data_IF_963332779276
#
_entry.id   IF_963332779276
#
_cell.length_a   1.000
_cell.length_b   1.000
_cell.length_c   1.000
_cell.angle_alpha   90.00
_cell.angle_beta   90.00
_cell.angle_gamma   90.00
#
_symmetry.space_group_name_H-M   'P 1'
#
loop_
_entity.id
_entity.type
_entity.pdbx_description
1 polymer ?
#
# COMPACT_ATOMS: atom_id res chain seq x y z
N UNK A 1 -39.58 4.76 11.01
CA UNK A 1 -39.11 3.70 11.45
C UNK A 1 -37.70 4.51 11.94
N UNK A 2 -37.68 4.14 13.16
CA UNK A 2 -36.15 4.93 13.57
C UNK A 2 -34.89 3.93 13.64
N UNK A 3 -34.05 5.29 12.66
CA UNK A 3 -32.73 4.32 12.34
C UNK A 3 -31.96 4.24 13.95
N UNK A 4 -31.31 3.44 14.26
CA UNK A 4 -30.38 3.28 16.05
C UNK A 4 -29.18 3.15 15.55
N UNK A 5 -28.68 4.78 15.75
CA UNK A 5 -27.35 4.83 16.16
C UNK A 5 -26.40 4.14 16.92
N UNK A 6 -25.47 3.14 17.15
CA UNK A 6 -24.83 2.49 17.86
C UNK A 6 -23.65 3.17 18.72
N UNK A 7 -23.75 4.61 18.12
CA UNK A 7 -22.48 5.41 18.75
C UNK A 7 -22.58 5.94 19.87
N UNK A 8 -24.00 6.21 20.00
CA UNK A 8 -24.69 6.81 20.73
C UNK A 8 -25.39 5.50 21.58
N UNK A 9 -25.60 4.15 21.50
CA UNK A 9 -25.70 3.56 22.37
C UNK A 9 -24.18 3.00 23.25
N UNK A 10 -23.63 2.96 22.74
CA UNK A 10 -22.24 2.64 23.28
C UNK A 10 -21.37 3.78 24.03
N UNK A 11 -22.01 5.35 23.81
CA UNK A 11 -22.14 5.99 24.77
C UNK A 11 -22.53 6.14 25.83
N UNK A 12 -23.79 5.61 25.56
CA UNK A 12 -25.09 5.48 27.14
C UNK A 12 -24.76 4.59 28.34
N UNK A 13 -24.10 3.48 27.69
CA UNK A 13 -23.47 2.45 28.28
C UNK A 13 -22.19 2.90 29.38
N UNK A 14 -21.67 4.06 28.94
CA UNK A 14 -20.70 5.06 29.88
C UNK A 14 -21.17 5.44 30.70
N UNK A 15 -22.19 6.46 30.23
CA UNK A 15 -22.96 7.26 31.55
C UNK A 15 -23.80 6.57 32.35
N UNK A 16 -24.50 5.49 32.15
CA UNK A 16 -24.96 5.11 32.80
C UNK A 16 -24.30 4.22 33.97
N UNK A 17 -22.53 4.24 34.23
CA UNK A 17 -21.37 3.25 34.79
C UNK A 17 -21.10 4.88 35.19
N UNK A 18 -21.58 6.18 34.93
CA UNK A 18 -20.44 7.10 35.80
C UNK A 18 -22.04 8.01 36.60
N UNK A 19 -23.37 7.84 36.57
CA UNK A 19 -24.13 8.33 37.12
C UNK A 19 -24.14 7.57 38.24
N UNK A 20 -24.00 6.30 38.82
CA UNK A 20 -24.15 5.77 39.90
C UNK A 20 -23.15 6.18 41.45
N UNK A 21 -22.90 8.01 41.43
CA UNK A 21 -22.52 8.74 42.83
C UNK A 21 -23.05 9.67 42.86
N UNK A 22 -23.92 10.34 42.19
CA UNK A 22 -24.77 11.34 42.87
C UNK A 22 -26.24 11.15 42.95
N UNK A 23 -26.98 10.60 44.22
CA UNK A 23 -28.28 10.94 44.36
C UNK A 23 -29.27 9.58 45.21
N UNK A 24 -29.43 10.14 46.75
CA UNK A 24 -29.64 9.32 47.16
C UNK A 24 -31.63 9.19 46.58
N UNK A 25 -31.99 7.94 46.48
CA UNK A 25 -33.05 7.66 45.70
C UNK A 25 -32.88 5.53 44.84
N UNK A 26 -33.03 4.78 45.87
CA UNK A 26 -32.88 3.42 45.65
C UNK A 26 -34.06 2.93 44.65
N UNK A 27 -33.80 3.38 43.04
CA UNK A 27 -34.75 2.43 42.04
C UNK A 27 -34.33 1.89 41.42
N UNK A 28 -33.29 0.29 41.76
CA UNK A 28 -33.48 -0.33 40.55
C UNK A 28 -32.55 -1.16 39.46
N UNK A 29 -31.48 0.28 39.39
CA UNK A 29 -30.61 0.81 38.32
C UNK A 29 -29.88 -1.03 38.44
N UNK A 30 -29.40 -1.59 39.63
CA UNK A 30 -28.55 -2.67 39.56
C UNK A 30 -29.22 -4.44 39.61
N UNK A 31 -30.71 -3.71 38.49
CA UNK A 31 -31.56 -5.11 38.34
C UNK A 31 -31.31 -5.53 37.24
N UNK A 32 -31.35 -4.58 35.95
CA UNK A 32 -31.39 -4.96 34.79
C UNK A 32 -30.47 -5.24 33.58
N UNK A 33 -29.51 -5.21 34.39
CA UNK A 33 -27.66 -5.36 33.57
C UNK A 33 -27.74 -6.76 34.18
N UNK A 34 -28.18 -7.42 35.14
CA UNK A 34 -27.91 -8.78 36.08
C UNK A 34 -29.03 -9.83 35.03
N UNK A 35 -30.02 -9.10 34.55
CA UNK A 35 -31.64 -10.25 34.23
C UNK A 35 -30.96 -10.37 32.63
N UNK A 36 -30.10 -9.61 31.77
CA UNK A 36 -30.09 -9.29 30.33
C UNK A 36 -29.37 -10.61 29.86
N UNK A 37 -29.39 -11.68 29.87
CA UNK A 37 -29.10 -13.34 29.22
C UNK A 37 -28.67 -12.96 28.36
N UNK A 38 -29.10 -12.61 27.30
CA UNK A 38 -29.04 -12.96 25.37
C UNK A 38 -30.26 -11.53 24.63
N UNK A 39 -29.49 -11.04 23.55
CA UNK A 39 -29.74 -10.27 23.56
C UNK A 39 -30.25 -10.56 21.42
N UNK A 40 -31.08 -10.57 20.96
CA UNK A 40 -31.28 -10.92 19.49
C UNK A 40 -31.67 -9.45 18.50
N UNK A 41 -31.28 -8.86 18.10
CA UNK A 41 -31.24 -8.13 17.20
C UNK A 41 -31.19 -8.21 15.85
N UNK A 42 -32.80 -8.36 15.26
CA UNK A 42 -32.60 -7.78 13.69
C UNK A 42 -32.65 -6.01 13.36
N UNK A 43 -31.23 -5.73 12.73
CA UNK A 43 -31.49 -4.79 12.19
C UNK A 43 -31.05 -4.13 11.14
N UNK A 44 -32.61 -3.57 10.47
CA UNK A 44 -32.77 -3.18 8.68
C UNK A 44 -31.93 -1.60 8.41
N UNK A 45 -31.31 -0.57 9.23
CA UNK A 45 -30.98 0.70 8.76
C UNK A 45 -30.16 1.07 10.16
N UNK A 46 -29.03 0.71 10.16
CA UNK A 46 -28.05 0.88 11.11
C UNK A 46 -26.89 2.02 10.64
N UNK A 47 -26.55 3.00 11.66
CA UNK A 47 -25.29 4.22 11.35
C UNK A 47 -24.20 3.20 12.20
N UNK A 48 -22.85 2.66 11.57
CA UNK A 48 -21.30 2.60 12.18
C UNK A 48 -20.65 3.55 11.62
N UNK A 49 -20.22 4.15 12.63
CA UNK A 49 -18.91 4.95 12.16
C UNK A 49 -19.26 6.07 10.93
N UNK A 50 -20.44 6.26 11.06
CA UNK A 50 -21.11 7.03 9.77
C UNK A 50 -21.08 6.26 8.29
N UNK A 51 -21.34 4.94 8.76
CA UNK A 51 -21.44 4.26 7.38
C UNK A 51 -23.19 3.99 7.58
N UNK A 52 -24.12 3.68 6.63
CA UNK A 52 -25.31 2.93 6.52
C UNK A 52 -24.86 1.60 6.48
N UNK A 53 -25.44 0.36 7.08
CA UNK A 53 -25.81 -0.95 7.23
C UNK A 53 -27.13 -1.23 6.56
N UNK A 54 -27.09 -1.69 5.59
CA UNK A 54 -28.74 -1.90 5.21
C UNK A 54 -29.39 -3.21 5.68
N UNK A 55 -28.67 -4.18 6.08
CA UNK A 55 -29.20 -5.42 6.79
C UNK A 55 -28.02 -5.76 8.18
N UNK A 56 -28.16 -6.41 9.26
CA UNK A 56 -27.45 -6.94 10.11
C UNK A 56 -28.07 -7.71 11.04
N UNK A 57 -27.68 -8.75 11.52
CA UNK A 57 -28.08 -9.46 12.87
C UNK A 57 -27.21 -9.73 13.76
N UNK A 58 -27.56 -9.24 15.02
CA UNK A 58 -26.31 -8.72 16.17
C UNK A 58 -27.09 -9.77 17.18
N UNK A 59 -26.34 -11.01 17.46
CA UNK A 59 -26.57 -11.30 19.01
C UNK A 59 -25.81 -11.29 19.77
N UNK A 60 -26.09 -10.68 21.11
CA UNK A 60 -25.54 -10.51 22.19
C UNK A 60 -25.83 -11.04 23.11
N UNK A 61 -24.80 -12.39 23.83
CA UNK A 61 -25.34 -12.83 25.08
C UNK A 61 -24.30 -12.36 26.01
N UNK A 62 -25.06 -13.21 27.39
CA UNK A 62 -23.70 -12.97 28.39
C UNK A 62 -23.27 -13.93 28.94
N UNK A 63 -22.22 -13.89 28.69
CA UNK A 63 -21.25 -14.69 30.03
C UNK A 63 -20.47 -14.32 30.81
N UNK A 64 -20.30 -15.57 31.81
CA UNK A 64 -19.22 -14.92 32.74
C UNK A 64 -17.93 -14.17 32.66
N UNK A 65 -18.06 -12.92 32.91
CA UNK A 65 -16.79 -11.49 33.02
C UNK A 65 -16.99 -11.39 31.29
N UNK A 66 -17.65 -11.41 30.75
CA UNK A 66 -17.70 -11.03 29.17
C UNK A 66 -18.45 -11.04 28.50
N UNK A 67 -18.50 -10.01 27.68
CA UNK A 67 -19.75 -9.70 26.72
C UNK A 67 -19.64 -10.58 25.44
N UNK A 68 -20.47 -11.79 24.78
CA UNK A 68 -20.62 -11.62 23.43
C UNK A 68 -21.01 -11.63 22.57
N UNK A 69 -20.63 -11.10 21.34
CA UNK A 69 -21.60 -10.30 20.18
C UNK A 69 -21.24 -10.45 18.86
N UNK A 70 -21.72 -12.19 18.64
CA UNK A 70 -21.80 -12.36 17.10
C UNK A 70 -22.72 -11.13 16.06
N UNK A 71 -22.14 -11.29 14.95
CA UNK A 71 -22.94 -10.05 13.89
C UNK A 71 -22.22 -10.20 12.59
N UNK A 72 -23.37 -10.57 11.87
CA UNK A 72 -23.44 -10.40 10.41
C UNK A 72 -23.77 -9.40 9.48
N UNK A 73 -23.10 -9.03 8.64
CA UNK A 73 -23.63 -7.77 7.79
C UNK A 73 -23.09 -7.68 6.25
N UNK A 74 -23.66 -6.91 5.37
CA UNK A 74 -23.16 -6.70 4.15
C UNK A 74 -22.05 -6.52 4.37
N UNK A 75 -20.83 -6.04 5.32
CA UNK A 75 -20.25 -5.39 4.76
C UNK A 75 -19.17 -6.04 5.62
N UNK A 76 -19.51 -6.49 7.21
CA UNK A 76 -18.92 -7.00 8.29
C UNK A 76 -19.36 -8.39 8.87
N UNK A 77 -18.83 -9.51 9.18
CA UNK A 77 -19.26 -10.45 9.76
C UNK A 77 -18.20 -10.99 10.83
N UNK A 78 -18.27 -11.71 12.47
CA UNK A 78 -17.95 -12.13 13.09
C UNK A 78 -18.50 -12.25 14.69
N UNK A 79 -17.11 -11.91 15.23
CA UNK A 79 -17.53 -11.94 16.85
C UNK A 79 -16.74 -11.37 17.57
N UNK A 80 -17.06 -10.05 18.23
CA UNK A 80 -16.32 -9.67 19.53
C UNK A 80 -16.91 -9.85 20.81
N UNK A 81 -15.80 -10.00 21.49
CA UNK A 81 -15.27 -10.10 23.25
C UNK A 81 -15.38 -9.14 23.56
N UNK A 82 -16.30 -8.69 25.06
CA UNK A 82 -15.97 -7.30 25.39
C UNK A 82 -16.07 -7.57 26.84
N UNK A 83 -14.67 -7.44 27.60
CA UNK A 83 -14.55 -8.22 28.53
C UNK A 83 -15.36 -6.78 29.88
N UNK A 84 -15.69 -7.37 31.19
CA UNK A 84 -16.46 -6.32 31.78
C UNK A 84 -15.10 -5.01 32.27
N UNK A 85 -14.14 -5.71 32.57
CA UNK A 85 -13.14 -4.83 33.07
C UNK A 85 -12.72 -4.26 31.23
N UNK A 86 -13.17 -2.71 31.75
CA UNK A 86 -12.65 -1.95 30.34
C UNK A 86 -11.15 -1.92 30.06
N UNK A 87 -10.25 -2.41 31.31
CA UNK A 87 -8.55 -2.19 30.97
C UNK A 87 -8.11 -3.54 29.97
N UNK A 88 -9.10 -4.81 29.57
CA UNK A 88 -9.21 -5.43 28.90
C UNK A 88 -9.07 -5.54 27.58
N UNK A 89 -8.47 -5.89 26.61
CA UNK A 89 -8.89 -5.18 25.23
C UNK A 89 -10.20 -5.93 24.74
N UNK A 90 -10.93 -5.16 24.16
CA UNK A 90 -12.10 -5.99 23.17
C UNK A 90 -11.25 -6.78 22.17
N UNK A 91 -11.76 -8.10 22.26
CA UNK A 91 -11.18 -9.03 21.05
C UNK A 91 -12.34 -9.61 19.73
N UNK A 92 -11.74 -8.70 18.75
CA UNK A 92 -12.58 -8.72 17.34
C UNK A 92 -11.94 -9.86 16.87
N UNK A 93 -12.69 -10.86 16.44
CA UNK A 93 -12.54 -11.94 15.24
C UNK A 93 -13.25 -11.39 14.03
N UNK A 94 -13.02 -11.04 13.29
CA UNK A 94 -13.54 -11.06 12.01
C UNK A 94 -13.46 -12.18 10.86
N UNK A 95 -14.80 -12.49 10.28
CA UNK A 95 -15.02 -13.82 9.69
C UNK A 95 -14.54 -12.99 8.17
N UNK A 96 -15.25 -11.91 7.68
CA UNK A 96 -15.16 -11.18 6.62
C UNK A 96 -14.92 -9.54 7.01
N UNK A 97 -14.23 -9.09 6.32
CA UNK A 97 -14.78 -7.40 6.35
C UNK A 97 -14.32 -7.09 4.75
N UNK A 98 -15.18 -6.00 4.36
CA UNK A 98 -15.31 -5.54 2.99
C UNK A 98 -14.78 -3.85 3.23
N UNK A 99 -13.79 -3.20 2.55
CA UNK A 99 -13.52 -2.10 2.62
C UNK A 99 -13.92 -1.56 1.38
N UNK A 100 -14.28 -0.46 1.33
CA UNK A 100 -14.51 -0.25 -0.05
C UNK A 100 -13.09 1.33 -0.19
N UNK A 101 -12.83 1.46 -1.67
CA UNK A 101 -12.21 1.92 -1.99
C UNK A 101 -13.06 3.83 -2.07
N UNK A 102 -12.06 4.78 -2.23
CA UNK A 102 -12.44 6.16 -2.35
C UNK A 102 -13.55 5.86 -4.26
N UNK A 103 -12.99 5.40 -4.89
CA UNK A 103 -12.87 5.58 -6.19
C UNK A 103 -14.63 4.88 -6.33
N UNK A 104 -14.66 3.66 -5.81
CA UNK A 104 -16.06 2.80 -5.59
C UNK A 104 -17.07 4.02 -5.16
N UNK A 105 -16.63 4.85 -3.83
CA UNK A 105 -17.50 5.76 -3.19
C UNK A 105 -17.90 7.26 -4.35
N UNK A 106 -17.27 7.24 -5.00
CA UNK A 106 -17.25 8.77 -5.98
C UNK A 106 -18.06 8.16 -6.52
N UNK A 107 -18.21 6.96 -7.55
CA UNK A 107 -19.58 6.34 -8.20
C UNK A 107 -20.97 7.09 -7.53
N UNK A 108 -20.97 6.58 -6.65
CA UNK A 108 -22.24 7.08 -5.92
C UNK A 108 -21.94 8.51 -5.97
N UNK A 109 -23.08 9.61 -6.63
CA UNK A 109 -23.24 11.03 -6.38
C UNK A 109 -24.20 10.85 -5.42
N UNK A 110 -23.30 11.47 -4.00
CA UNK A 110 -24.28 11.74 -2.88
C UNK A 110 -23.37 12.73 -2.05
N UNK A 111 -23.38 14.13 -2.11
CA UNK A 111 -22.89 15.25 -1.38
C UNK A 111 -22.14 15.18 0.18
N UNK A 112 -20.50 14.99 -0.49
CA UNK A 112 -19.70 15.63 0.36
C UNK A 112 -19.80 16.87 0.84
N UNK A 113 -20.98 17.09 1.83
CA UNK A 113 -20.97 18.46 2.54
C UNK A 113 -19.97 17.90 3.52
N UNK A 114 -19.57 18.95 3.33
CA UNK A 114 -18.71 19.67 4.92
C UNK A 114 -19.08 19.37 5.89
N UNK A 115 -19.91 18.09 6.36
CA UNK A 115 -20.34 18.10 7.63
C UNK A 115 -19.60 17.61 8.42
N UNK A 116 -19.34 19.11 9.07
CA UNK A 116 -18.58 18.57 10.80
C UNK A 116 -17.71 17.60 10.98
N UNK A 117 -15.84 17.50 10.95
CA UNK A 117 -15.30 16.76 11.28
C UNK A 117 -15.23 16.86 12.56
N UNK A 118 -16.39 15.97 13.02
CA UNK A 118 -16.63 15.92 14.50
C UNK A 118 -15.47 15.27 15.16
N UNK A 119 -14.68 16.07 15.93
CA UNK A 119 -13.89 15.75 16.78
C UNK A 119 -14.12 13.77 17.60
N UNK A 120 -13.70 13.34 16.98
CA UNK A 120 -13.53 11.64 17.15
C UNK A 120 -12.68 11.64 18.44
N UNK A 121 -13.12 11.72 19.43
CA UNK A 121 -12.39 11.25 20.66
C UNK A 121 -11.63 10.48 21.17
N UNK A 122 -10.49 9.76 19.81
CA UNK A 122 -9.98 8.55 19.71
C UNK A 122 -9.27 7.85 20.90
N UNK A 123 -8.84 9.13 21.89
CA UNK A 123 -8.24 8.38 23.23
C UNK A 123 -8.98 8.01 24.05
N UNK A 124 -10.35 8.18 23.87
CA UNK A 124 -11.31 7.48 24.66
C UNK A 124 -11.85 6.15 24.14
N UNK A 125 -11.69 5.54 22.72
CA UNK A 125 -11.43 4.68 22.36
C UNK A 125 -10.91 3.41 23.09
N UNK A 126 -11.26 1.99 23.08
CA UNK A 126 -10.88 0.73 23.86
C UNK A 126 -9.47 0.16 23.04
N UNK A 127 -8.96 -0.34 24.05
CA UNK A 127 -7.71 -1.50 23.46
C UNK A 127 -8.88 -2.56 22.69
N UNK A 128 -8.47 -2.81 21.03
CA UNK A 128 -8.79 -3.99 20.41
C UNK A 128 -7.44 -4.81 19.95
N UNK A 129 -8.35 -6.02 20.11
CA UNK A 129 -7.23 -7.24 19.43
C UNK A 129 -8.13 -7.41 18.21
N UNK A 130 -7.67 -7.42 17.05
CA UNK A 130 -8.34 -7.40 15.75
C UNK A 130 -7.84 -8.71 15.07
N UNK A 131 -8.52 -9.50 14.40
CA UNK A 131 -7.91 -10.33 13.57
C UNK A 131 -9.07 -11.00 12.59
N UNK A 132 -8.81 -10.60 11.38
CA UNK A 132 -10.07 -10.80 10.11
C UNK A 132 -9.04 -11.99 9.58
N UNK A 133 -10.38 -13.06 8.60
CA UNK A 133 -10.37 -14.60 8.36
C UNK A 133 -10.31 -13.95 6.77
N UNK A 134 -11.31 -13.25 6.19
CA UNK A 134 -11.09 -12.38 4.67
C UNK A 134 -11.01 -11.12 4.62
N UNK A 135 -10.53 -10.40 4.49
CA UNK A 135 -10.33 -9.22 3.75
C UNK A 135 -10.39 -8.76 2.48
N UNK A 136 -11.62 -7.71 2.10
CA UNK A 136 -11.42 -7.35 0.53
C UNK A 136 -11.55 -6.07 0.56
N UNK A 137 -11.07 -5.63 -0.31
CA UNK A 137 -10.59 -4.54 -1.18
C UNK A 137 -11.53 -4.11 -2.07
N UNK A 138 -12.63 -3.67 -2.11
CA UNK A 138 -13.87 -3.52 -2.68
C UNK A 138 -14.51 -5.10 -3.02
N UNK A 139 -14.37 -6.11 -4.21
CA UNK A 139 -13.99 -7.25 -4.79
C UNK A 139 -12.91 -8.26 -4.33
N UNK A 140 -11.74 -7.65 -4.33
CA UNK A 140 -10.36 -8.12 -4.12
C UNK A 140 -10.21 -8.55 -3.23
N UNK A 141 -9.61 -10.07 -2.92
CA UNK A 141 -9.72 -10.55 -1.55
C UNK A 141 -8.25 -10.33 -1.36
N UNK A 142 -7.53 -9.69 -0.31
CA UNK A 142 -6.18 -9.17 0.15
C UNK A 142 -5.50 -10.17 1.45
N UNK A 143 -6.53 -11.13 1.40
CA UNK A 143 -6.17 -11.89 2.83
C UNK A 143 -6.34 -12.28 4.07
N UNK A 144 -5.45 -12.63 5.12
CA UNK A 144 -5.74 -12.38 6.32
C UNK A 144 -5.37 -11.48 7.03
N UNK A 145 -5.50 -10.70 7.91
CA UNK A 145 -5.31 -9.62 8.57
C UNK A 145 -5.37 -9.39 10.14
N UNK A 146 -4.25 -9.01 10.62
CA UNK A 146 -4.52 -8.42 12.42
C UNK A 146 -3.72 -7.29 12.81
N UNK A 147 -4.05 -6.38 13.88
CA UNK A 147 -3.40 -5.78 14.52
C UNK A 147 -4.37 -5.53 15.84
N UNK A 148 -3.20 -4.72 16.57
CA UNK A 148 -3.86 -4.59 18.05
C UNK A 148 -3.68 -2.95 18.08
N UNK A 149 -4.83 -2.15 18.31
CA UNK A 149 -5.27 -0.97 18.92
C UNK A 149 -5.47 -0.59 20.05
N UNK A 150 -4.73 0.20 20.35
CA UNK A 150 -4.57 1.20 21.52
C UNK A 150 -4.81 2.34 21.78
N UNK A 151 -5.50 3.17 22.87
CA UNK A 151 -4.87 4.61 22.88
C UNK A 151 -3.83 5.19 23.63
N UNK A 152 -3.30 6.11 23.46
CA UNK A 152 -2.06 6.51 23.93
C UNK A 152 -2.32 7.94 24.49
N UNK A 153 -1.57 8.71 24.90
CA UNK A 153 -0.81 10.08 25.03
C UNK A 153 -1.67 11.20 24.29
N UNK A 154 -1.25 10.81 22.97
CA UNK A 154 -0.97 11.51 21.94
C UNK A 154 -2.27 11.47 21.16
N UNK A 155 -3.16 10.36 20.68
CA UNK A 155 -4.03 10.14 19.93
C UNK A 155 -3.96 8.71 20.58
N UNK A 156 -4.05 7.82 18.91
CA UNK A 156 -4.21 6.63 18.99
C UNK A 156 -3.77 6.02 18.41
N UNK A 157 -3.09 4.34 18.57
CA UNK A 157 -2.13 3.71 17.75
C UNK A 157 -2.31 2.28 17.04
N UNK A 158 -1.74 1.82 16.41
CA UNK A 158 -2.15 0.16 15.43
C UNK A 158 -1.05 0.00 15.39
N UNK A 159 -0.88 -1.18 16.24
CA UNK A 159 0.65 -2.17 16.36
C UNK A 159 0.33 -3.25 15.71
N UNK A 160 1.26 -3.62 15.05
CA UNK A 160 1.44 -5.15 14.83
C UNK A 160 0.86 -5.42 13.68
N UNK A 161 0.57 -4.67 12.46
CA UNK A 161 -0.52 -4.86 11.50
C UNK A 161 0.32 -5.90 10.61
N UNK A 162 -0.25 -7.11 10.77
CA UNK A 162 0.41 -8.07 10.06
C UNK A 162 -0.83 -8.18 8.84
N UNK A 163 -0.48 -8.88 7.37
CA UNK A 163 -0.94 -9.69 6.49
C UNK A 163 -0.13 -10.00 5.31
N UNK A 164 -0.85 -11.01 4.70
CA UNK A 164 -0.30 -11.52 3.10
C UNK A 164 -0.97 -10.94 2.13
N UNK A 165 -0.35 -10.92 0.94
CA UNK A 165 -0.82 -9.92 -0.89
C UNK A 165 -0.05 -11.17 -1.08
N UNK A 166 -0.06 -11.72 -2.09
CA UNK A 166 0.05 -12.74 -3.76
C UNK A 166 1.95 -13.28 -2.60
N UNK A 167 1.78 -13.96 -1.73
CA UNK A 167 3.21 -14.25 -1.06
C UNK A 167 4.00 -13.41 -0.56
N UNK A 168 4.08 -12.18 -0.87
CA UNK A 168 4.38 -11.09 0.04
C UNK A 168 3.86 -10.81 1.44
N UNK A 169 4.76 -10.98 2.55
CA UNK A 169 4.14 -10.59 3.68
C UNK A 169 4.60 -9.32 3.95
N UNK A 170 3.38 -9.17 4.71
CA UNK A 170 3.44 -7.24 5.00
C UNK A 170 3.13 -7.05 6.32
N UNK A 171 3.95 -6.41 7.08
CA UNK A 171 3.97 -5.67 8.41
C UNK A 171 4.06 -3.91 8.36
N UNK A 172 3.45 -3.66 9.31
CA UNK A 172 2.87 -1.90 9.35
C UNK A 172 2.29 -1.77 11.04
N UNK A 173 2.78 -0.26 10.87
CA UNK A 173 2.16 0.27 12.45
C UNK A 173 1.93 1.84 11.86
N UNK A 174 0.56 2.40 12.72
CA UNK A 174 0.09 3.30 12.26
C UNK A 174 -0.05 4.00 13.48
N UNK A 175 -0.08 5.45 13.56
CA UNK A 175 -0.74 6.44 14.62
C UNK A 175 -1.03 7.56 14.06
N UNK A 176 -2.28 7.62 14.69
CA UNK A 176 -2.99 9.32 14.44
C UNK A 176 -2.89 10.13 15.98
N UNK A 177 -2.03 11.49 16.07
CA UNK A 177 -1.78 11.96 17.09
C UNK A 177 -3.10 13.33 16.53
N UNK A 178 -3.95 13.67 17.79
CA UNK A 178 -4.87 14.63 18.21
C UNK A 178 -3.97 15.55 19.11
N UNK A 179 -3.37 16.81 18.29
CA UNK A 179 -2.72 17.71 18.65
C UNK A 179 -3.65 19.03 18.68
N UNK A 180 -4.43 19.37 20.26
CA UNK A 180 -5.50 20.32 20.12
C UNK A 180 -6.49 20.18 18.83
N UNK A 181 -6.18 20.45 18.20
CA UNK A 181 -7.42 20.51 16.48
C UNK A 181 -6.82 19.87 15.52
N UNK A 182 -5.73 19.63 15.75
CA UNK A 182 -4.71 18.96 14.40
C UNK A 182 -4.37 17.86 14.11
N UNK A 183 -4.82 16.89 13.66
CA UNK A 183 -4.88 15.51 13.40
C UNK A 183 -3.73 15.10 12.35
N UNK A 184 -2.88 14.19 12.96
CA UNK A 184 -1.65 13.77 11.98
C UNK A 184 -1.37 12.43 11.87
N UNK A 185 -2.03 11.94 11.07
CA UNK A 185 -1.44 10.04 10.76
C UNK A 185 0.09 10.23 10.57
N UNK A 186 0.40 8.86 11.02
CA UNK A 186 1.58 8.26 10.38
C UNK A 186 1.49 6.86 10.08
N UNK A 187 2.43 6.58 9.02
CA UNK A 187 2.26 5.09 8.75
C UNK A 187 3.66 4.50 8.46
N UNK A 188 3.88 3.79 8.73
CA UNK A 188 5.35 2.80 8.75
C UNK A 188 4.88 1.59 8.10
N UNK A 189 5.02 0.84 7.02
CA UNK A 189 4.82 -0.14 6.44
C UNK A 189 6.21 -0.75 5.50
N UNK A 190 6.29 -1.93 5.79
CA UNK A 190 7.47 -2.96 5.55
C UNK A 190 6.68 -4.22 4.36
N UNK A 191 6.86 -4.55 3.22
CA UNK A 191 6.23 -5.63 2.46
C UNK A 191 7.71 -6.55 1.79
N UNK A 192 7.63 -7.67 2.29
CA UNK A 192 9.00 -8.57 2.14
C UNK A 192 8.39 -9.46 1.23
N UNK A 193 9.16 -10.13 0.19
CA UNK A 193 9.32 -11.57 -0.39
C UNK A 193 8.24 -11.65 -1.39
N UNK A 194 7.99 -12.37 -2.72
CA UNK A 194 6.34 -12.79 -3.11
C UNK A 194 6.85 -11.57 -4.66
N UNK A 195 5.62 -11.59 -5.40
CA UNK A 195 5.81 -11.67 -6.88
C UNK A 195 5.25 -9.45 -6.33
N UNK A 196 5.76 -9.09 -6.31
CA UNK A 196 5.10 -7.65 -6.49
C UNK A 196 4.22 -6.99 -7.75
N UNK A 197 4.29 -7.52 -8.94
CA UNK A 197 3.43 -7.53 -9.91
C UNK A 197 1.97 -8.28 -9.36
N UNK A 198 2.07 -9.39 -8.60
CA UNK A 198 0.86 -10.29 -8.14
C UNK A 198 0.27 -9.28 -7.06
N UNK A 199 0.81 -8.68 -6.13
CA UNK A 199 0.74 -8.32 -5.58
C UNK A 199 -0.49 -6.90 -6.10
N UNK A 200 0.27 -5.97 -7.09
CA UNK A 200 -0.37 -4.89 -7.70
C UNK A 200 -1.50 -5.40 -8.31
N UNK A 201 -1.67 -6.52 -8.77
CA UNK A 201 -3.07 -7.43 -9.39
C UNK A 201 -3.82 -7.77 -8.34
N UNK A 202 -3.65 -8.00 -7.56
CA UNK A 202 -4.31 -8.73 -6.21
C UNK A 202 -5.25 -7.56 -5.65
N UNK A 203 -4.52 -5.76 -5.60
CA UNK A 203 -4.83 -4.31 -5.03
C UNK A 203 -6.05 -3.83 -6.27
N UNK A 204 -5.96 -4.55 -7.35
CA UNK A 204 -6.60 -4.03 -8.77
C UNK A 204 -5.98 -3.01 -9.82
N UNK A 205 -4.19 -3.12 -9.63
CA UNK A 205 -3.27 -2.30 -10.54
C UNK A 205 -3.10 -3.32 -11.96
N UNK A 206 -2.80 -2.82 -12.71
CA UNK A 206 -2.34 -3.74 -14.03
C UNK A 206 -1.04 -4.15 -13.47
N UNK A 207 -0.92 -5.28 -14.23
CA UNK A 207 0.86 -6.25 -13.40
C UNK A 207 1.58 -5.64 -14.94
N UNK A 208 2.37 -4.36 -14.53
CA UNK A 208 3.35 -4.23 -15.19
C UNK A 208 4.93 -4.58 -14.93
N UNK A 209 4.68 -5.43 -13.81
CA UNK A 209 6.17 -6.29 -13.69
C UNK A 209 5.84 -7.49 -13.25
N UNK A 210 6.84 -8.21 -12.54
CA UNK A 210 7.10 -9.32 -12.11
C UNK A 210 8.70 -9.76 -11.50
N UNK A 211 8.27 -10.44 -10.38
CA UNK A 211 9.35 -10.54 -9.56
C UNK A 211 9.28 -11.86 -8.98
N UNK A 212 10.91 -12.44 -8.31
CA UNK A 212 10.86 -13.19 -7.47
C UNK A 212 10.74 -12.91 -6.11
N UNK A 213 10.94 -11.51 -5.95
CA UNK A 213 11.60 -11.37 -3.76
C UNK A 213 11.26 -10.02 -4.77
N UNK A 214 10.70 -8.88 -3.66
CA UNK A 214 10.86 -7.39 -3.29
C UNK A 214 11.19 -7.63 -2.00
N UNK A 215 11.93 -6.11 -1.57
CA UNK A 215 10.86 -5.54 -0.37
C UNK A 215 10.81 -3.84 -0.57
N UNK A 216 9.53 -3.36 0.28
CA UNK A 216 9.45 -2.26 -0.13
C UNK A 216 9.70 -1.56 1.75
N UNK A 217 9.62 -0.32 1.40
CA UNK A 217 9.44 0.08 3.34
C UNK A 217 8.99 1.57 2.99
N UNK A 218 7.94 2.17 3.70
CA UNK A 218 7.75 3.43 3.09
C UNK A 218 7.26 4.06 4.74
N UNK A 219 7.76 5.05 5.24
CA UNK A 219 7.35 5.77 6.17
C UNK A 219 6.34 7.29 5.59
N UNK A 220 5.05 7.40 6.21
CA UNK A 220 4.17 7.94 5.51
C UNK A 220 3.47 9.00 6.36
N UNK A 221 3.17 9.96 6.43
CA UNK A 221 2.39 10.79 7.15
C UNK A 221 1.31 11.90 6.21
N UNK A 222 -0.04 12.07 6.98
CA UNK A 222 -1.25 13.14 5.91
C UNK A 222 -1.75 13.67 7.17
N UNK A 223 -2.26 14.43 7.07
CA UNK A 223 -3.22 15.35 7.87
C UNK A 223 -4.59 14.93 8.08
N UNK A 224 -5.22 14.43 8.85
CA UNK A 224 -6.36 13.84 9.31
C UNK A 224 -6.48 12.51 10.09
N UNK A 225 -7.20 11.75 10.32
CA UNK A 225 -7.42 10.76 10.41
C UNK A 225 -6.54 9.65 9.32
N UNK A 226 -6.66 8.42 9.46
CA UNK A 226 -6.54 6.86 8.81
C UNK A 226 -7.45 7.24 7.59
N UNK A 227 -8.33 6.88 7.42
CA UNK A 227 -9.60 7.38 6.11
C UNK A 227 -9.31 8.79 5.38
N UNK A 228 -8.91 9.76 5.89
CA UNK A 228 -8.67 10.60 5.69
C UNK A 228 -7.42 10.61 4.25
N UNK A 229 -7.23 9.90 4.12
CA UNK A 229 -5.55 9.55 3.08
C UNK A 229 -6.58 10.62 1.75
N UNK A 230 -5.32 11.72 1.29
CA UNK A 230 -5.88 11.96 -0.35
C UNK A 230 -4.23 11.94 -0.91
N UNK A 231 -3.84 11.90 -1.62
CA UNK A 231 -2.96 11.22 -2.54
C UNK A 231 -1.96 12.89 -2.67
N UNK A 232 -2.68 14.30 -2.59
CA UNK A 232 -2.21 15.44 -2.66
C UNK A 232 -1.32 15.70 -1.46
N UNK A 233 -1.73 15.00 -0.44
CA UNK A 233 -1.60 15.37 1.38
C UNK A 233 -0.86 14.32 1.97
N UNK A 234 0.07 13.37 1.19
CA UNK A 234 1.00 12.24 1.26
C UNK A 234 2.30 13.13 1.78
N UNK A 235 3.22 12.89 2.55
CA UNK A 235 4.29 13.53 3.10
C UNK A 235 5.25 12.08 3.59
N UNK A 236 6.52 11.44 3.44
CA UNK A 236 7.61 10.98 4.10
C UNK A 236 8.90 10.35 2.68
N UNK A 237 9.21 9.52 3.17
CA UNK A 237 10.14 8.45 2.57
C UNK A 237 9.75 7.11 2.11
N UNK A 238 9.91 6.59 1.05
CA UNK A 238 9.96 5.10 0.24
C UNK A 238 10.86 4.82 -0.24
N UNK A 239 11.36 3.55 0.03
CA UNK A 239 12.54 2.74 -0.59
C UNK A 239 11.82 1.98 -1.28
N UNK A 240 12.50 1.04 -2.29
CA UNK A 240 12.05 -0.32 -3.05
C UNK A 240 13.18 -0.80 -3.40
N UNK A 241 13.26 -2.11 -3.15
CA UNK A 241 14.13 -3.07 -4.07
C UNK A 241 13.92 -3.78 -4.23
N UNK A 242 13.53 -4.34 -6.14
CA UNK A 242 13.25 -5.65 -6.60
C UNK A 242 14.37 -6.74 -6.69
N UNK A 243 14.20 -7.95 -7.09
CA UNK A 243 15.04 -8.49 -7.80
C UNK A 243 14.70 -9.82 -8.38
N UNK A 244 15.26 -10.41 -9.59
CA UNK A 244 15.03 -11.45 -10.45
C UNK A 244 13.68 -11.33 -11.17
N UNK A 245 13.62 -10.24 -11.92
CA UNK A 245 12.79 -10.06 -12.44
C UNK A 245 12.35 -9.20 -13.90
N UNK A 246 10.97 -8.51 -14.64
CA UNK A 246 10.71 -8.29 -15.59
C UNK A 246 9.68 -7.48 -15.13
N UNK A 247 9.84 -6.32 -16.38
CA UNK A 247 9.17 -5.13 -16.78
C UNK A 247 8.13 -5.82 -18.12
N UNK A 248 6.45 -6.03 -17.43
CA UNK A 248 6.03 -7.02 -18.56
C UNK A 248 5.39 -5.36 -19.22
N UNK A 249 4.58 -5.44 -20.50
CA UNK A 249 3.67 -4.61 -21.63
C UNK A 249 2.03 -4.95 -20.69
N UNK A 250 1.76 -4.11 -19.74
CA UNK A 250 0.71 -4.11 -19.22
C UNK A 250 -0.69 -3.42 -20.25
N UNK A 251 -1.23 -3.98 -21.16
CA UNK A 251 -2.21 -3.67 -22.44
C UNK A 251 -2.19 -1.40 -22.31
N UNK A 252 -2.27 -1.16 -23.68
CA UNK A 252 -2.38 0.27 -23.54
C UNK A 252 -1.67 1.28 -23.51
N UNK A 253 -1.00 1.09 -22.29
CA UNK A 253 0.06 1.53 -22.17
C UNK A 253 1.89 1.94 -22.56
N UNK A 254 1.40 1.82 -24.35
CA UNK A 254 2.51 1.36 -25.05
C UNK A 254 4.11 1.93 -25.16
N UNK A 255 4.57 2.39 -24.16
CA UNK A 255 5.89 3.76 -24.30
C UNK A 255 7.08 3.47 -23.85
N UNK A 256 7.13 2.29 -22.61
CA UNK A 256 7.96 1.99 -21.84
C UNK A 256 8.87 1.04 -22.40
N UNK A 257 8.38 0.12 -22.78
CA UNK A 257 9.88 -0.85 -23.63
C UNK A 257 10.08 -0.18 -25.18
N UNK A 258 9.14 0.84 -25.80
CA UNK A 258 9.20 1.64 -26.96
C UNK A 258 11.03 1.65 -26.36
N UNK A 259 11.35 2.00 -25.79
CA UNK A 259 12.84 2.69 -24.89
C UNK A 259 13.83 1.42 -25.16
N UNK A 260 13.58 0.48 -25.03
CA UNK A 260 14.71 -0.91 -25.49
C UNK A 260 14.48 -1.40 -26.42
N UNK A 261 13.23 -1.30 -27.24
CA UNK A 261 13.17 -1.76 -28.82
C UNK A 261 13.08 -0.38 -29.87
N UNK A 262 13.49 0.81 -29.43
CA UNK A 262 13.74 1.96 -30.69
C UNK A 262 15.35 1.83 -30.79
N UNK A 263 15.63 0.61 -31.34
CA UNK A 263 16.40 0.58 -32.22
C UNK A 263 15.47 0.49 -33.76
N UNK A 264 15.51 1.65 -34.60
CA UNK A 264 14.74 1.84 -35.44
C UNK A 264 15.12 0.63 -36.48
N UNK A 265 14.72 -0.85 -35.89
CA UNK A 265 15.09 -2.13 -36.96
C UNK A 265 14.11 -2.39 -37.87
N UNK A 266 13.26 -1.42 -38.04
CA UNK A 266 12.48 -1.18 -39.62
C UNK A 266 13.22 -1.06 -40.41
N UNK A 267 14.45 -0.82 -40.59
CA UNK A 267 15.43 -0.91 -41.98
C UNK A 267 16.36 -2.23 -41.58
N UNK A 268 16.79 -2.71 -40.86
CA UNK A 268 17.11 -4.16 -39.99
C UNK A 268 16.67 -5.31 -40.26
N UNK A 269 15.23 -5.20 -40.00
CA UNK A 269 14.37 -6.15 -39.49
C UNK A 269 14.06 -6.33 -41.17
N UNK A 270 14.03 -5.61 -42.20
CA UNK A 270 13.84 -5.66 -43.59
C UNK A 270 14.72 -6.87 -43.83
N UNK A 271 15.76 -7.09 -43.76
CA UNK A 271 17.29 -8.17 -43.99
C UNK A 271 17.15 -8.75 -42.81
N UNK A 272 16.86 -8.68 -41.99
CA UNK A 272 17.14 -10.34 -40.94
C UNK A 272 15.78 -10.43 -41.00
N UNK A 273 14.87 -12.04 -41.71
CA UNK A 273 13.99 -12.48 -41.42
C UNK A 273 14.26 -13.37 -40.33
N UNK A 274 14.14 -12.74 -38.91
CA UNK A 274 13.82 -13.75 -37.81
C UNK A 274 12.73 -13.04 -36.46
N UNK A 275 11.91 -13.94 -36.40
CA UNK A 275 10.89 -13.51 -35.72
C UNK A 275 11.12 -13.37 -34.24
N UNK A 276 10.96 -11.96 -34.21
CA UNK A 276 10.99 -11.07 -32.86
C UNK A 276 9.92 -10.99 -32.30
N UNK A 277 8.45 -11.22 -32.74
CA UNK A 277 7.51 -11.06 -31.63
C UNK A 277 7.42 -12.25 -30.62
N UNK A 278 8.30 -13.29 -30.62
CA UNK A 278 9.02 -13.48 -29.11
C UNK A 278 9.58 -13.21 -28.11
N UNK A 279 10.02 -11.68 -28.78
CA UNK A 279 11.37 -10.79 -27.87
C UNK A 279 10.73 -9.75 -27.41
N UNK A 280 9.30 -9.53 -27.91
CA UNK A 280 8.57 -8.36 -27.88
C UNK A 280 7.58 -9.00 -26.65
N UNK A 281 6.66 -10.27 -26.48
CA UNK A 281 6.10 -11.10 -25.60
C UNK A 281 6.76 -10.99 -24.47
N UNK A 282 8.15 -11.11 -24.39
CA UNK A 282 8.91 -11.40 -23.33
C UNK A 282 9.17 -10.59 -22.24
N UNK A 283 9.08 -8.90 -22.12
CA UNK A 283 9.00 -7.81 -21.42
C UNK A 283 10.75 -7.84 -21.14
N UNK A 284 10.84 -6.70 -20.43
CA UNK A 284 12.11 -6.44 -19.79
C UNK A 284 12.75 -7.10 -18.40
N UNK A 285 13.43 -8.15 -19.38
CA UNK A 285 14.27 -8.71 -17.73
C UNK A 285 15.75 -7.70 -16.68
N UNK A 286 15.39 -8.13 -15.27
CA UNK A 286 16.31 -7.30 -14.50
C UNK A 286 16.98 -8.62 -13.53
N UNK A 287 18.12 -7.93 -13.09
CA UNK A 287 18.44 -9.03 -12.16
C UNK A 287 17.83 -7.94 -10.60
N UNK A 288 18.02 -6.66 -10.74
CA UNK A 288 17.74 -5.71 -9.72
C UNK A 288 17.18 -4.42 -10.14
N UNK A 289 16.28 -4.25 -8.96
CA UNK A 289 15.52 -2.58 -9.30
C UNK A 289 15.48 -1.81 -7.96
N UNK A 290 15.78 -0.83 -7.99
CA UNK A 290 16.43 -0.05 -6.50
C UNK A 290 15.73 1.52 -6.65
N UNK A 291 14.54 1.95 -5.98
CA UNK A 291 14.90 3.37 -5.93
C UNK A 291 14.31 4.19 -4.30
N UNK A 292 14.34 5.05 -4.59
CA UNK A 292 14.28 6.01 -2.91
C UNK A 292 13.74 7.13 -3.23
N UNK A 293 12.63 7.42 -2.26
CA UNK A 293 11.80 8.82 -3.07
C UNK A 293 11.48 9.48 -1.60
N UNK A 294 11.51 10.94 -1.43
CA UNK A 294 11.34 11.44 -0.64
C UNK A 294 9.84 12.22 -1.22
N UNK A 295 8.96 12.00 -0.53
CA UNK A 295 7.73 12.47 -1.06
C UNK A 295 7.01 13.87 -0.06
N UNK A 296 6.61 14.76 -0.67
CA UNK A 296 6.23 16.00 -0.39
C UNK A 296 5.12 16.62 -0.58
N UNK A 297 3.78 16.77 -0.14
CA UNK A 297 2.32 16.99 -0.62
C UNK A 297 1.77 16.55 -1.61
N UNK A 298 2.51 15.19 -2.02
CA UNK A 298 1.80 14.05 -3.19
C UNK A 298 2.71 13.99 -4.09
N UNK A 299 4.07 14.83 -4.08
CA UNK A 299 5.38 14.98 -4.94
C UNK A 299 6.60 14.42 -4.61
N UNK A 300 6.56 13.04 -5.15
CA UNK A 300 8.08 12.22 -4.74
C UNK A 300 8.76 12.93 -5.81
N UNK A 301 10.36 13.09 -5.38
CA UNK A 301 11.43 13.62 -5.57
C UNK A 301 12.48 12.29 -5.29
N UNK A 302 13.05 11.79 -6.65
CA UNK A 302 13.90 10.83 -6.17
C UNK A 302 15.50 11.58 -5.48
N UNK A 303 15.69 10.74 -4.01
CA UNK A 303 16.77 10.81 -3.48
C UNK A 303 17.73 10.60 -4.41
N UNK A 304 18.17 9.35 -4.81
CA UNK A 304 18.98 8.83 -5.85
C UNK A 304 18.43 8.58 -7.08
N UNK A 305 19.01 8.35 -8.08
CA UNK A 305 18.47 7.72 -9.52
C UNK A 305 18.06 6.23 -8.66
N UNK A 306 16.83 6.06 -9.03
CA UNK A 306 15.95 5.01 -9.33
C UNK A 306 17.27 4.04 -10.33
N UNK A 307 17.45 2.54 -10.30
CA UNK A 307 18.45 2.11 -10.72
C UNK A 307 17.76 0.75 -11.40
N UNK A 308 17.85 0.44 -12.25
CA UNK A 308 17.99 -0.92 -13.17
C UNK A 308 18.93 -1.79 -13.80
N UNK A 309 19.20 -2.58 -13.02
CA UNK A 309 20.34 -3.12 -13.63
C UNK A 309 19.88 -4.62 -14.47
N UNK A 310 19.91 -5.20 -15.40
CA UNK A 310 19.76 -6.41 -16.51
C UNK A 310 20.68 -6.26 -17.01
N UNK A 311 21.03 -8.06 -17.98
CA UNK A 311 21.46 -8.51 -18.21
C UNK A 311 21.76 -7.36 -19.39
N UNK A 312 20.73 -7.01 -20.76
CA UNK A 312 20.77 -6.51 -21.51
C UNK A 312 21.33 -5.14 -21.70
N UNK A 313 20.82 -4.09 -20.63
CA UNK A 313 20.77 -2.90 -20.24
C UNK A 313 20.43 -2.58 -19.12
N UNK A 314 21.54 -1.20 -18.56
CA UNK A 314 21.08 -0.83 -17.14
C UNK A 314 20.48 0.48 -17.90
N UNK A 315 19.53 0.98 -16.76
CA UNK A 315 19.12 2.50 -16.63
C UNK A 315 18.79 2.57 -15.62
N UNK A 316 19.26 4.01 -15.22
CA UNK A 316 18.91 5.01 -14.02
C UNK A 316 18.15 5.78 -14.67
N UNK A 317 17.13 6.38 -13.58
CA UNK A 317 15.66 7.31 -13.94
C UNK A 317 15.86 8.55 -12.32
N UNK A 318 15.93 9.76 -12.70
CA UNK A 318 15.92 10.80 -11.63
C UNK A 318 14.88 11.73 -12.21
N UNK A 319 14.44 12.37 -11.34
CA UNK A 319 13.55 13.62 -11.19
C UNK A 319 12.20 13.21 -10.48
N UNK A 320 10.86 13.66 -10.51
CA UNK A 320 9.70 14.05 -9.98
C UNK A 320 8.53 12.63 -10.34
N UNK A 321 7.60 12.94 -9.32
CA UNK A 321 6.45 11.75 -10.11
C UNK A 321 5.44 12.81 -8.99
N UNK A 322 4.08 13.26 -9.52
CA UNK A 322 3.43 13.94 -8.99
C UNK A 322 2.42 12.73 -8.82
N UNK A 323 1.49 12.47 -7.92
CA UNK A 323 0.48 11.73 -7.42
C UNK A 323 -0.89 12.26 -7.67
N UNK A 324 -0.83 13.46 -7.21
CA UNK A 324 -2.46 14.38 -7.24
C UNK A 324 -2.77 14.25 -8.99
N UNK A 325 -1.33 14.73 -9.94
CA UNK A 325 -2.05 14.78 -11.37
C UNK A 325 -1.50 13.61 -12.13
N UNK A 326 -1.46 12.51 -11.20
CA UNK A 326 -0.72 11.18 -11.94
C UNK A 326 0.33 11.13 -13.06
N UNK A 327 1.22 11.81 -12.94
CA UNK A 327 2.21 13.26 -14.09
C UNK A 327 3.22 12.49 -13.15
N UNK A 328 5.04 12.09 -13.85
CA UNK A 328 6.38 12.11 -14.01
C UNK A 328 6.83 13.06 -14.58
N UNK A 329 7.79 13.39 -13.95
CA UNK A 329 8.97 14.45 -14.87
C UNK A 329 10.29 13.57 -14.58
N UNK A 330 11.00 13.00 -15.33
CA UNK A 330 12.17 11.72 -15.30
C UNK A 330 13.53 12.54 -16.33
N UNK A 331 14.51 12.48 -15.87
CA UNK A 331 15.49 12.11 -16.66
C UNK A 331 16.28 11.09 -16.87
N UNK A 332 16.08 9.98 -17.73
CA UNK A 332 16.27 8.86 -18.02
C UNK A 332 17.28 8.21 -18.55
N UNK A 333 18.43 7.39 -18.41
CA UNK A 333 19.45 7.13 -18.82
C UNK A 333 20.18 5.66 -19.39
N UNK A 334 20.22 5.47 -20.21
CA UNK A 334 20.03 4.04 -20.92
C UNK A 334 21.18 3.40 -21.17
N UNK A 335 22.13 2.65 -20.49
CA UNK A 335 23.53 2.14 -20.67
C UNK A 335 23.31 0.65 -21.28
N UNK A 336 23.47 0.32 -22.51
CA UNK A 336 24.20 -1.13 -23.06
C UNK A 336 25.59 -1.67 -22.97
N UNK A 337 25.51 -2.31 -22.47
CA UNK A 337 27.15 -3.28 -22.19
C UNK A 337 27.80 -3.44 -23.92
N UNK A 338 28.89 -2.78 -23.67
CA UNK A 338 29.58 -2.68 -25.42
C UNK A 338 30.36 -3.86 -25.14
N UNK A 339 31.31 -4.36 -23.78
CA UNK A 339 31.83 -5.50 -23.98
C UNK A 339 31.24 -6.79 -24.41
N UNK A 340 31.68 -7.76 -25.11
CA UNK A 340 31.79 -9.22 -25.08
C UNK A 340 32.10 -9.42 -24.58
N UNK A 341 32.13 -10.59 -23.59
CA UNK A 341 32.77 -11.31 -22.55
C UNK A 341 33.93 -12.41 -23.17
N UNK A 342 34.25 -12.21 -24.04
CA UNK A 342 34.63 -13.37 -25.37
C UNK A 342 36.04 -13.15 -25.50
N UNK A 343 36.86 -11.53 -25.68
CA UNK A 343 38.01 -11.43 -25.96
C UNK A 343 38.84 -11.55 -24.67
N UNK A 344 38.34 -10.99 -23.75
CA UNK A 344 39.13 -11.22 -22.43
C UNK A 344 39.33 -12.85 -21.97
N UNK A 345 38.86 -13.65 -21.85
CA UNK A 345 38.32 -14.56 -21.57
C UNK A 345 39.48 -15.58 -21.98
N UNK A 346 39.99 -14.99 -23.61
CA UNK A 346 41.01 -15.98 -24.14
C UNK A 346 42.31 -15.39 -23.26
N UNK A 347 42.57 -14.37 -22.24
CA UNK A 347 43.84 -14.13 -21.87
C UNK A 347 43.70 -14.21 -20.50
N UNK A 348 42.53 -14.95 -20.04
CA UNK A 348 42.30 -15.27 -18.59
C UNK A 348 42.71 -16.86 -18.21
N UNK A 349 43.05 -17.51 -19.50
CA UNK A 349 42.85 -19.18 -19.46
C UNK A 349 44.59 -18.99 -19.01
N UNK A 350 45.01 -18.33 -19.25
CA UNK A 350 47.04 -18.11 -19.25
C UNK A 350 47.70 -18.45 -17.38
N UNK A 351 46.80 -17.53 -17.00
CA UNK A 351 47.71 -17.48 -15.38
C UNK A 351 46.31 -17.12 -14.55
N UNK A 352 46.04 -18.35 -13.72
CA UNK A 352 44.80 -17.97 -12.57
C UNK A 352 45.00 -16.54 -11.69
N UNK A 353 46.24 -16.12 -11.30
CA UNK A 353 46.74 -14.62 -10.49
C UNK A 353 46.19 -13.42 -11.18
N UNK A 354 46.30 -13.65 -12.49
CA UNK A 354 46.51 -12.28 -13.70
C UNK A 354 44.35 -12.20 -13.93
N UNK A 355 44.10 -13.55 -13.47
CA UNK A 355 42.60 -13.04 -14.18
C UNK A 355 41.73 -12.64 -13.17
N UNK A 356 42.02 -12.16 -11.99
CA UNK A 356 41.21 -11.39 -11.01
C UNK A 356 41.49 -10.11 -11.22
N UNK A 357 42.35 -9.73 -11.22
CA UNK A 357 42.73 -8.20 -11.26
C UNK A 357 42.42 -7.51 -12.85
N UNK A 358 42.54 -8.37 -13.89
CA UNK A 358 42.13 -8.06 -15.45
C UNK A 358 40.46 -8.46 -15.39
N UNK A 359 39.65 -8.90 -14.76
CA UNK A 359 38.24 -8.90 -14.37
C UNK A 359 37.86 -8.02 -13.69
N UNK A 360 38.61 -6.76 -12.67
CA UNK A 360 38.16 -6.20 -11.49
C UNK A 360 38.06 -4.97 -12.48
N UNK A 361 39.72 -4.89 -13.05
CA UNK A 361 39.44 -3.17 -14.32
C UNK A 361 38.70 -3.55 -15.47
N UNK A 362 38.62 -4.97 -16.14
CA UNK A 362 37.50 -4.85 -17.39
C UNK A 362 35.99 -4.08 -16.62
N UNK A 363 35.45 -5.02 -15.35
CA UNK A 363 34.02 -4.09 -14.91
C UNK A 363 34.19 -2.89 -14.83
N UNK A 364 35.39 -2.05 -14.14
CA UNK A 364 35.77 -0.89 -13.78
C UNK A 364 35.38 0.03 -15.53
N UNK A 365 36.02 -0.36 -16.00
CA UNK A 365 36.25 0.69 -17.68
C UNK A 365 34.76 -0.05 -18.22
N UNK A 366 34.21 -0.92 -18.37
CA UNK A 366 33.03 -1.35 -18.88
C UNK A 366 31.86 -0.27 -18.54
N UNK A 367 31.85 -0.36 -17.00
CA UNK A 367 31.02 0.76 -16.17
C UNK A 367 31.03 2.24 -16.98
N UNK A 368 32.46 2.73 -17.03
CA UNK A 368 32.61 4.18 -17.27
C UNK A 368 32.27 4.30 -18.57
N UNK A 369 32.79 3.48 -19.36
CA UNK A 369 32.62 3.65 -21.12
C UNK A 369 31.29 3.67 -21.88
N UNK A 370 29.83 2.41 -20.66
CA UNK A 370 28.59 2.52 -21.01
C UNK A 370 28.00 3.69 -20.64
N UNK A 371 28.60 4.30 -19.56
CA UNK A 371 28.03 5.52 -18.99
C UNK A 371 28.51 7.08 -19.93
N UNK A 372 29.36 6.66 -20.81
CA UNK A 372 29.96 8.10 -21.86
C UNK A 372 28.82 7.60 -23.35
N UNK A 373 28.35 6.08 -23.66
CA UNK A 373 27.64 5.75 -24.45
C UNK A 373 26.16 5.98 -24.31
N UNK A 374 25.81 6.23 -22.95
CA UNK A 374 24.64 6.59 -22.59
C UNK A 374 23.46 6.94 -23.47
N UNK A 375 22.41 6.54 -23.86
CA UNK A 375 21.00 7.04 -24.32
C UNK A 375 20.17 8.32 -23.53
N UNK A 376 20.41 9.15 -23.67
CA UNK A 376 19.57 9.72 -22.14
C UNK A 376 18.14 10.87 -23.10
N UNK A 377 17.14 10.23 -22.44
CA UNK A 377 16.07 10.37 -22.34
C UNK A 377 14.95 11.49 -21.58
N UNK A 378 13.95 12.12 -21.60
CA UNK A 378 13.11 13.25 -20.90
C UNK A 378 11.93 12.23 -21.42
N UNK A 379 11.50 11.96 -20.13
CA UNK A 379 10.35 10.67 -19.93
C UNK A 379 9.81 11.94 -18.62
N UNK A 380 8.36 12.79 -19.65
CA UNK A 380 7.27 13.84 -18.74
C UNK A 380 5.45 13.41 -19.31
N UNK A 381 4.50 13.90 -18.49
CA UNK A 381 3.45 13.63 -19.05
C UNK A 381 2.47 12.32 -18.17
N UNK A 382 1.31 11.78 -18.06
CA UNK A 382 1.03 10.71 -17.79
C UNK A 382 1.60 9.97 -17.05
N UNK A 383 2.01 9.37 -16.23
CA UNK A 383 2.45 7.75 -15.82
C UNK A 383 1.94 6.61 -16.59
N UNK A 384 0.91 6.78 -16.73
CA UNK A 384 -0.27 5.56 -17.61
C UNK A 384 0.76 5.65 -18.81
N UNK A 385 0.89 6.81 -19.37
CA UNK A 385 1.27 7.12 -20.66
C UNK A 385 2.09 8.17 -21.07
N UNK A 386 3.50 8.13 -20.88
CA UNK A 386 4.49 8.68 -20.39
C UNK A 386 5.22 9.18 -22.21
N UNK A 387 5.53 10.71 -21.91
CA UNK A 387 5.93 10.88 -23.26
C UNK A 387 7.77 11.06 -23.20
N UNK A 388 7.86 10.52 -24.01
CA UNK A 388 9.38 9.92 -24.01
C UNK A 388 10.20 10.97 -24.90
N UNK A 389 11.37 11.18 -24.57
CA UNK A 389 11.67 12.06 -26.02
C UNK A 389 13.31 12.26 -25.69
N UNK A 390 14.33 11.62 -26.67
CA UNK A 390 15.68 11.83 -26.59
C UNK A 390 16.24 13.49 -26.70
N UNK A 391 16.93 13.28 -25.77
CA UNK A 391 17.60 14.65 -25.05
C UNK A 391 18.89 14.74 -26.16
N UNK A 392 19.03 15.13 -27.34
CA UNK A 392 20.30 15.18 -28.41
C UNK A 392 21.57 16.20 -27.52
N UNK A 393 22.00 15.18 -27.17
CA UNK A 393 23.41 15.96 -27.31
C UNK A 393 24.18 16.87 -27.62
N UNK A 394 24.12 18.05 -27.61
CA UNK A 394 24.29 19.46 -27.88
C UNK A 394 25.58 18.90 -28.94
N UNK A 395 25.62 19.10 -29.98
CA UNK A 395 26.96 18.87 -31.55
C UNK A 395 28.16 19.76 -31.32
N UNK A 396 29.45 18.41 -31.28
CA UNK A 396 30.35 18.96 -31.54
C UNK A 396 30.71 19.08 -30.30
#
# INVERSE_FOLDING_TARGET
MVGVNLDQLLALNKSAANDSQQGAGSVASGSLQSQIKDIDLQLSKVTLMGRRLNTGKVKINRAPGFWRGNFETDVTSGTALIADNSQRPIVLKLDKLILKSAAEQAGNKSQTNSATRSSINSRAWPKIKLSIDKLLLDRLNIGRWSAVLAPSKRGYTVKSIQGGIANTKISAQMRWDELQKNITTHLSLQADGGDFGAVLKQLGFDRVLETKTGNLQTQLSWPGYPWDIAQKNLSGAMSFKLKQGRIIEAGTSANFLRIFGILNLNTVIKRLKLDFSDLLESGVAFDTVTANYNLQNGLATSINPLKLEGSSASVEMSGTINFSDQTLQQKMLVAIPLTSNAPIAALLLATPQVAGIAFIIDKLLGKKLAKLTALRYQVSGSWLEPNIRPINGAKK
#
